data_IF_585769906670
#
_entry.id   IF_585769906670
#
_cell.length_a   1.000
_cell.length_b   1.000
_cell.length_c   1.000
_cell.angle_alpha   90.00
_cell.angle_beta   90.00
_cell.angle_gamma   90.00
#
_symmetry.space_group_name_H-M   'P 1'
#
loop_
_entity.id
_entity.type
_entity.pdbx_description
1 polymer ?
#
# COMPACT_ATOMS: atom_id res chain seq x y z
N UNK A 1 -9.49 -2.10 9.86
CA UNK A 1 -8.25 -1.84 10.11
C UNK A 1 -7.54 -3.28 9.14
N UNK A 2 -7.32 -2.47 7.82
CA UNK A 2 -7.42 -3.30 6.51
C UNK A 2 -6.94 -4.97 6.38
N UNK A 3 -7.57 -5.11 5.18
CA UNK A 3 -8.07 -6.34 4.49
C UNK A 3 -7.27 -7.15 3.99
N UNK A 4 -5.91 -6.94 2.77
CA UNK A 4 -6.01 -7.16 1.59
C UNK A 4 -4.07 -7.07 1.68
N UNK A 5 -4.00 -6.28 2.32
CA UNK A 5 -2.11 -5.73 2.09
C UNK A 5 -1.37 -5.38 3.48
N UNK A 6 -1.29 -6.63 4.52
CA UNK A 6 -0.85 -6.10 5.39
C UNK A 6 0.79 -6.16 5.89
N UNK A 7 0.98 -6.38 4.35
CA UNK A 7 3.09 -6.54 4.65
C UNK A 7 3.24 -4.80 4.51
N UNK A 8 4.18 -4.33 5.04
CA UNK A 8 5.05 -3.33 4.81
C UNK A 8 6.80 -3.92 3.99
N UNK A 9 6.76 -3.61 2.71
CA UNK A 9 8.23 -4.23 2.09
C UNK A 9 9.57 -4.04 2.54
N UNK A 10 10.00 -4.62 2.40
CA UNK A 10 11.68 -4.64 2.78
C UNK A 10 11.83 -3.44 2.02
N UNK A 11 12.72 -1.87 2.90
CA UNK A 11 13.36 -0.92 2.03
C UNK A 11 12.11 0.32 2.01
N UNK A 12 10.87 -0.35 2.08
CA UNK A 12 9.44 0.86 2.07
C UNK A 12 9.87 2.64 3.01
N UNK A 13 9.76 3.34 2.49
CA UNK A 13 9.94 4.58 2.89
C UNK A 13 8.73 5.44 3.07
N UNK A 14 7.87 6.11 3.89
CA UNK A 14 6.83 6.98 3.65
C UNK A 14 6.27 6.70 4.94
N UNK A 15 4.55 7.77 4.77
CA UNK A 15 3.55 7.68 5.52
C UNK A 15 2.93 6.47 5.40
N UNK A 16 2.29 5.63 6.13
CA UNK A 16 1.41 4.28 5.49
C UNK A 16 0.06 5.25 5.07
N UNK A 17 -0.67 4.78 4.10
CA UNK A 17 -1.98 4.44 3.74
C UNK A 17 -2.42 3.70 4.78
N UNK A 18 -3.94 3.72 5.40
CA UNK A 18 -4.75 3.58 5.86
C UNK A 18 -6.27 3.05 5.33
N UNK A 19 -6.53 2.01 5.72
CA UNK A 19 -7.79 1.39 4.64
C UNK A 19 -8.88 1.33 6.09
N UNK A 20 -9.95 2.28 6.37
CA UNK A 20 -10.75 2.23 7.06
C UNK A 20 -11.97 1.97 6.83
N UNK A 21 -12.77 1.13 7.41
CA UNK A 21 -14.49 1.22 7.28
C UNK A 21 -14.75 0.45 8.64
N UNK A 22 -16.22 1.44 8.83
CA UNK A 22 -17.00 1.24 9.58
C UNK A 22 -18.15 0.15 9.81
N UNK A 23 -17.80 -1.02 10.24
CA UNK A 23 -18.92 -2.47 10.09
C UNK A 23 -20.18 -2.16 10.78
N UNK A 24 -20.05 -1.13 11.30
CA UNK A 24 -21.08 -0.85 12.22
C UNK A 24 -22.04 -0.18 11.80
N UNK A 25 -23.24 0.06 12.73
CA UNK A 25 -24.60 1.41 12.36
C UNK A 25 -24.46 2.81 12.89
N UNK A 26 -23.71 2.49 13.53
CA UNK A 26 -23.16 4.02 14.76
C UNK A 26 -21.71 4.25 14.15
N UNK A 27 -21.86 5.76 13.75
CA UNK A 27 -20.60 6.94 13.29
C UNK A 27 -19.63 6.58 14.57
N UNK A 28 -18.28 6.07 13.85
CA UNK A 28 -17.23 6.54 14.97
C UNK A 28 -16.43 7.57 14.42
N UNK A 29 -16.14 8.20 15.64
CA UNK A 29 -15.39 9.40 15.54
C UNK A 29 -13.49 9.12 15.36
N UNK A 30 -13.34 9.54 14.47
CA UNK A 30 -11.94 9.64 14.74
C UNK A 30 -11.37 10.77 14.88
N UNK A 31 -10.19 10.69 15.70
CA UNK A 31 -9.49 11.92 15.93
C UNK A 31 -7.71 11.73 15.74
N UNK A 32 -7.37 12.92 14.85
CA UNK A 32 -6.20 12.82 14.70
C UNK A 32 -5.14 13.28 15.91
N UNK A 33 -3.72 12.22 16.00
CA UNK A 33 -2.86 11.95 16.87
C UNK A 33 -3.05 10.62 17.53
N UNK A 34 -4.57 10.53 17.34
CA UNK A 34 -4.83 8.98 18.67
C UNK A 34 -4.34 7.54 17.37
N UNK A 35 -3.58 6.63 18.62
CA UNK A 35 -3.10 5.74 18.12
C UNK A 35 -4.38 4.63 17.16
N UNK A 36 -4.32 4.40 16.06
CA UNK A 36 -4.98 3.71 15.57
C UNK A 36 -4.90 2.25 14.47
N UNK A 37 -3.25 2.32 14.94
CA UNK A 37 -2.72 0.50 14.70
C UNK A 37 -1.54 0.18 15.28
N UNK A 38 -1.15 -0.55 14.97
CA UNK A 38 0.16 -1.30 15.86
C UNK A 38 1.14 -1.82 14.29
N UNK A 39 2.02 -2.07 14.32
CA UNK A 39 3.32 -2.31 13.71
C UNK A 39 4.03 -3.41 14.57
N UNK A 40 4.35 -4.48 13.59
CA UNK A 40 5.17 -5.91 14.00
C UNK A 40 6.46 -5.98 13.09
N UNK A 41 7.01 -6.39 13.61
CA UNK A 41 8.49 -6.36 12.75
C UNK A 41 8.94 -7.85 12.75
N UNK A 42 8.77 -8.12 11.69
CA UNK A 42 10.15 -9.59 10.92
C UNK A 42 11.19 -9.52 10.46
N UNK A 43 12.11 -9.91 11.02
CA UNK A 43 13.60 -10.44 10.29
C UNK A 43 13.49 -11.42 9.12
N UNK A 44 13.92 -10.51 7.97
CA UNK A 44 14.31 -11.21 6.98
C UNK A 44 15.54 -12.37 7.61
N UNK A 45 16.04 -13.39 6.75
CA UNK A 45 16.80 -14.52 6.49
C UNK A 45 17.94 -13.83 6.04
N UNK A 46 17.59 -13.02 4.73
CA UNK A 46 19.03 -12.26 4.21
C UNK A 46 18.15 -10.62 3.64
N UNK A 47 19.37 -9.94 3.44
CA UNK A 47 18.65 -9.02 2.53
C UNK A 47 17.86 -8.86 1.96
N UNK A 48 17.22 -8.01 1.01
CA UNK A 48 16.11 -8.23 0.39
C UNK A 48 17.35 -7.89 -0.91
N UNK A 49 17.23 -8.75 -1.83
CA UNK A 49 18.30 -8.24 -3.46
C UNK A 49 17.50 -7.48 -4.41
N UNK A 50 16.04 -7.10 -4.22
CA UNK A 50 15.42 -5.85 -4.47
C UNK A 50 13.94 -5.37 -3.80
N UNK A 51 14.63 -4.02 -2.48
CA UNK A 51 14.20 -3.59 -1.81
C UNK A 51 12.91 -2.87 -2.69
N UNK A 52 11.84 -2.73 -1.69
CA UNK A 52 10.83 -1.59 -2.07
C UNK A 52 11.38 -0.05 -3.20
N UNK A 53 10.85 -0.23 -3.86
CA UNK A 53 11.45 1.53 -4.68
C UNK A 53 12.97 1.06 -5.56
N UNK A 54 13.10 -0.28 -5.49
CA UNK A 54 14.04 -0.58 -6.60
C UNK A 54 13.90 -0.63 -7.68
N UNK A 55 14.61 0.35 -9.08
CA UNK A 55 14.20 0.57 -10.06
C UNK A 55 13.38 -0.51 -11.00
N UNK A 56 13.69 -1.31 -11.01
CA UNK A 56 13.24 -2.48 -12.18
C UNK A 56 11.90 -2.64 -10.99
N UNK A 57 11.52 -2.56 -9.93
CA UNK A 57 10.22 -3.25 -9.35
C UNK A 57 8.70 -2.47 -9.89
N UNK A 58 8.81 -0.77 -10.03
CA UNK A 58 7.77 -0.16 -10.62
C UNK A 58 7.24 0.43 -9.92
N UNK A 59 7.91 0.52 -8.23
CA UNK A 59 7.26 0.92 -6.78
C UNK A 59 6.20 1.63 -6.90
N UNK A 60 5.07 1.72 -6.82
CA UNK A 60 3.84 2.74 -6.22
C UNK A 60 3.66 3.79 -5.88
N UNK A 61 4.62 3.63 -4.43
CA UNK A 61 4.43 4.34 -3.53
C UNK A 61 5.82 4.55 -2.40
N UNK A 62 6.70 4.83 -3.24
CA UNK A 62 8.01 4.88 -2.49
C UNK A 62 8.35 6.18 -2.43
N UNK A 63 8.20 6.93 -0.52
CA UNK A 63 8.18 8.18 -0.41
C UNK A 63 7.14 8.63 -0.23
N UNK A 64 6.07 8.18 -0.52
CA UNK A 64 4.49 8.83 0.19
C UNK A 64 4.23 9.53 1.43
N UNK A 65 3.74 10.90 1.04
CA UNK A 65 3.74 11.48 2.83
C UNK A 65 2.13 11.55 3.18
N UNK A 66 1.28 11.55 2.13
CA UNK A 66 0.15 11.79 2.17
C UNK A 66 -1.06 10.67 1.76
N UNK A 67 -2.24 10.19 2.15
CA UNK A 67 -2.99 9.31 1.86
C UNK A 67 -3.28 9.38 0.17
N UNK A 68 -1.97 8.84 -0.36
CA UNK A 68 -2.14 8.73 -1.99
C UNK A 68 -3.36 7.84 -2.65
N UNK A 69 -3.87 8.18 -3.81
CA UNK A 69 -5.19 7.34 -4.34
C UNK A 69 -4.64 6.32 -4.48
N UNK A 70 -5.34 5.33 -5.65
CA UNK A 70 -4.56 4.03 -6.23
C UNK A 70 -4.25 4.60 -7.29
N UNK A 71 -2.64 3.63 -7.86
CA UNK A 71 -2.48 3.89 -9.18
C UNK A 71 -2.50 2.56 -9.22
N UNK A 72 -3.48 1.51 -9.01
CA UNK A 72 -3.91 0.32 -10.31
C UNK A 72 -4.31 0.55 -11.76
N UNK A 73 -3.26 0.44 -12.23
CA UNK A 73 -4.18 0.49 -13.38
C UNK A 73 -4.83 -0.40 -14.45
N UNK A 74 -5.02 -1.60 -13.60
CA UNK A 74 -5.27 -2.98 -14.02
C UNK A 74 -4.44 -4.05 -14.35
N UNK A 75 -4.58 -5.25 -14.02
CA UNK A 75 -3.07 -5.88 -14.02
C UNK A 75 -2.70 -6.46 -15.21
N UNK A 76 -1.98 -7.29 -15.19
CA UNK A 76 -1.23 -7.82 -16.35
C UNK A 76 -2.47 -8.71 -17.04
N UNK A 77 -2.96 -7.88 -18.08
CA UNK A 77 -3.78 -8.64 -18.64
C UNK A 77 -4.80 -7.55 -19.72
N UNK A 78 -4.35 -6.35 -19.38
CA UNK A 78 -5.22 -5.10 -20.48
C UNK A 78 -3.87 -4.96 -21.34
N UNK A 79 -3.76 -5.84 -22.26
CA UNK A 79 -3.16 -5.62 -23.91
C UNK A 79 -4.48 -4.81 -24.19
N UNK A 80 -3.66 -3.30 -24.81
CA UNK A 80 -4.44 -2.41 -25.58
C UNK A 80 -4.80 -3.44 -27.04
N UNK A 81 -6.20 -2.72 -27.02
CA UNK A 81 -6.95 -3.51 -28.47
C UNK A 81 -6.55 -2.54 -28.91
N UNK A 82 -5.96 -3.71 -30.12
CA UNK A 82 -5.48 -2.88 -31.21
C UNK A 82 -6.41 -2.65 -32.25
N UNK A 83 -6.74 -1.25 -33.07
CA UNK A 83 -8.13 -0.62 -33.55
C UNK A 83 -8.41 -1.83 -34.97
N UNK A 84 -9.19 -2.63 -34.50
CA UNK A 84 -9.58 -3.16 -35.86
C UNK A 84 -10.15 -1.98 -37.24
N UNK A 85 -9.70 -2.43 -38.10
CA UNK A 85 -9.64 -1.72 -39.61
C UNK A 85 -10.95 -2.28 -39.93
#
# INVERSE_FOLDING_TARGET
>A
VHATAGFVDPGWKGTLTLEITNLTRVPIKLWATKPIAQLSFMTLDRPALRPYGHPDLGSHYHGQVEATGSRYEGGPGASASEPVR
#
